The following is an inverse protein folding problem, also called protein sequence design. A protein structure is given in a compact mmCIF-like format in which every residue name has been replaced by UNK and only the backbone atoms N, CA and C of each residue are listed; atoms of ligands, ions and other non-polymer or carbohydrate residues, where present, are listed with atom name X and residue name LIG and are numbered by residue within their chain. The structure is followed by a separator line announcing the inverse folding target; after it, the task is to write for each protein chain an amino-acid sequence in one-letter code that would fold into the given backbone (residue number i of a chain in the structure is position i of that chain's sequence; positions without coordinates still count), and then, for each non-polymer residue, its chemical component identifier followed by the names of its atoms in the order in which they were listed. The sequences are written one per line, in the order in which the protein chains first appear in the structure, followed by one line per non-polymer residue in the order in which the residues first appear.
data_IF_823796206023
#
_entry.id   IF_823796206023
#
_cell.length_a   1.000
_cell.length_b   1.000
_cell.length_c   1.000
_cell.angle_alpha   90.00
_cell.angle_beta   90.00
_cell.angle_gamma   90.00
#
_symmetry.space_group_name_H-M   'P 1'
#
loop_
_entity.id
_entity.type
_entity.pdbx_description
1 polymer ?
#
# COMPACT_ATOMS: atom_id res chain seq x y z
N UNK A 1 24.13 1.37 -1.85
CA UNK A 1 24.00 0.88 -2.70
C UNK A 1 22.96 1.50 -3.32
N UNK A 2 23.23 2.29 -4.57
CA UNK A 2 21.64 2.63 -5.05
C UNK A 2 21.47 1.42 -5.93
N UNK A 3 19.58 1.19 -5.44
CA UNK A 3 18.55 0.56 -6.39
C UNK A 3 18.78 1.15 -7.72
N UNK A 4 19.01 0.24 -8.51
CA UNK A 4 18.97 0.82 -10.14
C UNK A 4 17.35 0.99 -10.11
N UNK A 5 17.15 2.02 -11.00
CA UNK A 5 15.34 2.35 -11.16
C UNK A 5 15.15 1.35 -12.01
N UNK A 6 13.89 0.97 -11.71
CA UNK A 6 13.26 -0.17 -12.19
C UNK A 6 12.02 0.46 -12.96
N UNK A 7 12.65 -0.17 -14.36
CA UNK A 7 11.88 0.47 -15.22
C UNK A 7 11.17 -1.06 -15.50
N UNK A 8 9.92 -0.57 -15.41
CA UNK A 8 8.52 -1.59 -16.14
C UNK A 8 7.80 -1.70 -16.84
N UNK A 9 8.37 -0.76 -17.47
CA UNK A 9 7.56 -0.12 -19.04
C UNK A 9 8.61 0.10 -19.79
N UNK A 10 8.82 -0.29 -21.14
CA UNK A 10 9.65 0.10 -22.15
C UNK A 10 9.09 1.46 -22.75
N UNK A 11 9.88 2.10 -22.88
CA UNK A 11 10.39 3.91 -22.93
C UNK A 11 9.60 3.80 -24.48
N UNK A 12 9.74 2.50 -25.36
CA UNK A 12 9.29 2.86 -26.72
C UNK A 12 8.18 2.51 -27.27
N UNK A 13 7.66 1.48 -26.30
CA UNK A 13 6.30 0.67 -26.85
C UNK A 13 5.67 1.19 -25.32
N UNK A 14 5.54 1.67 -24.28
CA UNK A 14 4.59 1.85 -23.46
C UNK A 14 3.95 0.73 -22.77
N UNK A 15 4.88 -0.63 -23.13
CA UNK A 15 4.09 -1.98 -22.54
C UNK A 15 5.21 -2.21 -21.25
N UNK A 16 4.40 -3.10 -20.18
CA UNK A 16 5.47 -3.72 -19.66
C UNK A 16 5.57 -5.35 -19.68
N UNK A 17 6.46 -5.68 -19.58
CA UNK A 17 7.04 -7.04 -19.91
C UNK A 17 6.31 -8.15 -18.96
N UNK A 18 5.28 -8.68 -18.96
CA UNK A 18 4.56 -9.54 -18.09
C UNK A 18 5.78 -10.86 -17.18
N UNK A 19 6.63 -11.14 -17.88
CA UNK A 19 7.92 -11.64 -16.90
C UNK A 19 8.59 -10.67 -15.99
N UNK A 20 9.05 -9.70 -16.13
CA UNK A 20 9.88 -8.36 -15.58
C UNK A 20 8.11 -8.43 -14.52
N UNK A 21 7.48 -7.89 -14.57
CA UNK A 21 5.89 -7.86 -13.45
C UNK A 21 6.04 -8.74 -12.65
N UNK A 22 6.39 -10.09 -12.87
CA UNK A 22 6.43 -11.73 -12.59
C UNK A 22 7.91 -11.51 -11.41
N UNK A 23 8.88 -11.02 -12.02
CA UNK A 23 10.63 -11.07 -11.43
C UNK A 23 10.32 -9.89 -10.38
N UNK A 24 9.18 -8.85 -10.30
CA UNK A 24 9.58 -8.14 -9.40
C UNK A 24 8.03 -8.23 -8.48
N UNK A 25 7.37 -8.71 -8.45
CA UNK A 25 6.18 -9.82 -7.78
C UNK A 25 6.87 -11.08 -6.87
N UNK A 26 8.11 -11.59 -7.55
CA UNK A 26 8.55 -12.61 -7.13
C UNK A 26 10.06 -12.16 -5.71
N UNK A 27 10.39 -11.09 -5.98
CA UNK A 27 11.44 -10.45 -5.74
C UNK A 27 11.04 -9.92 -4.56
N UNK A 28 9.22 -9.44 -4.03
CA UNK A 28 9.19 -8.87 -2.94
C UNK A 28 8.55 -9.98 -1.94
N UNK A 29 8.86 -11.45 -2.00
CA UNK A 29 8.84 -12.51 -1.39
C UNK A 29 9.27 -12.75 0.22
N UNK A 30 10.52 -12.34 0.52
CA UNK A 30 11.55 -12.16 1.50
C UNK A 30 11.00 -11.00 2.46
N UNK A 31 10.64 -10.12 1.79
CA UNK A 31 10.25 -9.00 2.11
C UNK A 31 9.01 -8.84 3.01
N UNK A 32 7.61 -9.56 1.97
CA UNK A 32 6.69 -9.83 2.76
C UNK A 32 6.40 -10.74 3.92
N UNK A 33 7.42 -11.38 3.88
CA UNK A 33 7.33 -12.77 4.62
C UNK A 33 7.88 -12.25 6.29
N UNK A 34 9.01 -11.27 6.28
CA UNK A 34 9.71 -10.58 6.78
C UNK A 34 8.66 -9.14 7.45
N UNK A 35 7.73 -8.21 6.83
CA UNK A 35 6.83 -7.39 7.19
C UNK A 35 5.19 -7.52 8.23
N UNK A 36 5.49 -9.22 8.17
CA UNK A 36 4.53 -10.24 8.90
C UNK A 36 4.49 -9.73 10.24
N UNK A 37 5.87 -10.19 10.71
CA UNK A 37 6.09 -9.84 11.60
C UNK A 37 6.46 -8.39 12.26
N UNK A 38 6.46 -7.78 11.44
CA UNK A 38 6.53 -6.40 11.92
C UNK A 38 5.09 -5.68 12.66
N UNK A 39 5.82 -5.14 14.10
CA UNK A 39 4.96 -4.35 14.73
C UNK A 39 4.03 -3.68 14.18
N UNK A 40 3.05 -3.02 15.12
CA UNK A 40 1.88 -1.63 14.36
C UNK A 40 2.57 -0.39 14.61
N UNK A 41 4.04 -0.26 15.36
CA UNK A 41 4.58 1.02 15.36
C UNK A 41 5.45 1.22 14.09
N UNK A 42 5.94 -0.45 13.55
CA UNK A 42 6.64 -0.05 12.54
C UNK A 42 5.78 0.22 11.25
N UNK A 43 4.66 -0.15 11.29
CA UNK A 43 3.67 -0.37 10.12
C UNK A 43 3.61 1.14 10.18
N UNK A 44 2.76 1.80 11.07
CA UNK A 44 3.09 3.37 11.22
C UNK A 44 3.90 4.21 10.65
N UNK A 45 5.20 4.07 11.45
CA UNK A 45 5.97 4.60 10.59
C UNK A 45 6.63 4.38 9.38
N UNK A 46 6.28 3.71 8.34
CA UNK A 46 6.35 3.09 6.98
C UNK A 46 5.18 3.88 6.46
N UNK A 47 3.87 3.97 7.14
CA UNK A 47 2.79 5.28 6.78
C UNK A 47 3.14 6.67 6.62
N UNK A 48 3.76 7.08 7.42
CA UNK A 48 3.89 8.27 7.49
C UNK A 48 5.48 8.79 6.53
N UNK A 49 6.12 7.77 6.47
CA UNK A 49 7.25 7.79 5.39
C UNK A 49 6.39 8.18 4.07
N UNK A 50 5.19 7.21 4.00
CA UNK A 50 4.55 7.26 2.02
C UNK A 50 4.25 8.51 2.38
N UNK A 51 3.42 8.88 3.07
CA UNK A 51 2.79 10.05 2.97
C UNK A 51 3.78 11.61 2.98
N UNK A 52 4.57 11.14 3.73
CA UNK A 52 5.81 12.37 3.48
C UNK A 52 5.85 12.06 2.60
N UNK A 53 6.69 11.65 1.33
CA UNK A 53 7.38 11.09 0.11
C UNK A 53 6.05 11.71 -0.89
N UNK A 54 4.75 11.43 -1.00
CA UNK A 54 3.90 11.81 -1.75
C UNK A 54 3.82 13.18 -1.45
N UNK A 55 3.37 13.54 0.16
CA UNK A 55 3.41 15.64 -0.17
C UNK A 55 4.62 16.01 -0.51
N UNK A 56 5.89 15.43 -0.59
CA UNK A 56 7.28 15.86 -1.01
C UNK A 56 6.92 15.80 -2.33
N UNK A 57 6.24 15.41 -3.77
CA UNK A 57 6.52 14.95 -4.70
C UNK A 57 5.17 15.60 -5.34
N UNK A 58 4.38 16.03 -4.64
CA UNK A 58 3.06 16.77 -5.26
C UNK A 58 3.38 17.02 -6.94
N UNK A 59 4.14 18.35 -6.94
CA UNK A 59 4.48 18.79 -8.18
C UNK A 59 5.27 17.86 -9.22
N UNK A 60 5.65 16.77 -8.92
CA UNK A 60 6.12 15.59 -9.94
C UNK A 60 4.37 14.63 -10.20
N UNK A 61 3.67 15.06 -9.37
CA UNK A 61 2.13 14.18 -9.59
C UNK A 61 1.66 15.07 -10.87
N UNK A 62 1.47 16.47 -10.22
CA UNK A 62 1.30 17.44 -11.16
C UNK A 62 1.47 17.20 -12.82
N UNK A 63 2.99 17.18 -13.06
CA UNK A 63 3.79 17.32 -14.24
C UNK A 63 3.11 16.11 -14.95
N UNK A 64 3.20 14.80 -14.19
CA UNK A 64 2.72 13.72 -14.76
C UNK A 64 1.61 13.62 -15.00
N UNK A 65 0.31 13.75 -14.35
CA UNK A 65 -0.89 13.85 -14.65
C UNK A 65 -1.45 14.94 -15.72
N UNK A 66 -0.53 16.40 -16.25
CA UNK A 66 -0.74 17.17 -17.46
C UNK A 66 0.30 16.65 -18.58
N UNK A 67 0.86 15.75 -18.42
CA UNK A 67 1.50 14.99 -19.60
C UNK A 67 0.92 13.82 -19.94
N UNK A 68 -0.02 12.81 -19.39
CA UNK A 68 -0.81 11.93 -19.75
C UNK A 68 -1.46 12.18 -20.16
N UNK A 69 -2.33 13.09 -19.07
CA UNK A 69 -3.60 12.98 -19.54
C UNK A 69 -4.48 14.34 -19.49
N UNK A 70 -3.40 15.98 -19.65
CA UNK A 70 -3.82 16.75 -20.17
C UNK A 70 -4.78 17.41 -18.25
N UNK A 71 -4.50 16.68 -17.36
CA UNK A 71 -5.36 17.04 -16.35
C UNK A 71 -4.84 18.14 -15.26
N UNK A 72 -5.85 19.34 -15.22
CA UNK A 72 -5.60 20.59 -14.20
C UNK A 72 -5.08 20.39 -13.11
N UNK A 73 -4.09 20.65 -12.41
CA UNK A 73 -3.22 20.75 -11.03
C UNK A 73 -4.12 20.44 -9.84
N UNK A 74 -5.41 21.30 -10.44
CA UNK A 74 -6.36 21.68 -9.23
C UNK A 74 -7.39 20.46 -9.02
N UNK A 75 -7.43 19.66 -10.37
CA UNK A 75 -8.21 18.55 -10.06
C UNK A 75 -7.31 17.23 -10.05
N UNK A 76 -6.53 17.48 -10.05
CA UNK A 76 -5.54 16.09 -9.70
C UNK A 76 -5.47 16.32 -7.83
N UNK A 77 -5.06 17.47 -7.59
CA UNK A 77 -5.02 17.84 -6.07
C UNK A 77 -6.52 17.23 -5.62
N UNK A 78 -7.94 17.47 -5.90
CA UNK A 78 -8.62 16.83 -5.36
C UNK A 78 -9.23 15.68 -5.76
N UNK A 79 -8.85 15.20 -6.54
CA UNK A 79 -8.98 13.41 -7.29
C UNK A 79 -7.79 12.42 -6.67
N UNK A 80 -6.90 12.94 -6.94
CA UNK A 80 -5.30 12.54 -7.25
C UNK A 80 -4.40 12.44 -5.62
N UNK A 81 -4.35 13.60 -5.81
CA UNK A 81 -2.97 13.91 -4.33
C UNK A 81 -3.57 14.12 -2.85
N UNK A 82 -4.53 14.89 -2.74
CA UNK A 82 -5.18 14.85 -1.70
C UNK A 82 -6.09 13.63 -1.25
N UNK A 83 -7.28 12.38 -1.79
CA UNK A 83 -7.41 11.61 -1.09
C UNK A 83 -6.38 10.56 -0.48
N UNK A 84 -5.10 10.43 -1.36
CA UNK A 84 -4.36 8.85 -0.53
C UNK A 84 -3.51 9.54 0.81
N UNK A 85 -3.02 10.26 1.08
CA UNK A 85 -2.60 10.88 2.10
C UNK A 85 -3.75 11.38 3.44
N UNK A 86 -4.55 11.65 3.10
CA UNK A 86 -5.90 11.36 3.80
C UNK A 86 -6.65 10.20 4.21
N UNK A 87 -6.38 9.43 3.43
CA UNK A 87 -6.85 7.40 3.56
C UNK A 87 -5.29 7.17 4.60
N UNK A 88 -4.47 7.65 4.32
CA UNK A 88 -3.22 6.91 5.01
C UNK A 88 -3.20 7.48 6.72
N UNK A 89 -3.76 8.80 6.65
CA UNK A 89 -3.93 9.70 7.87
C UNK A 89 -4.95 8.33 8.58
N UNK A 90 -6.39 8.50 8.20
CA UNK A 90 -7.38 7.26 8.31
C UNK A 90 -6.11 6.18 9.11
N UNK A 91 -5.87 5.84 8.08
CA UNK A 91 -5.55 4.06 8.76
C UNK A 91 -4.38 4.07 9.37
N UNK A 92 -3.44 5.29 9.78
CA UNK A 92 -2.86 5.57 10.87
C UNK A 92 -3.22 5.69 12.36
N UNK A 93 -4.68 6.42 11.99
CA UNK A 93 -5.25 6.65 13.22
C UNK A 93 -6.12 5.27 13.73
N UNK A 94 -6.64 4.71 12.90
CA UNK A 94 -7.02 3.38 12.93
C UNK A 94 -6.22 1.96 13.33
N UNK A 95 -5.29 1.64 12.31
CA UNK A 95 -4.64 0.66 12.87
C UNK A 95 -4.93 -0.06 14.15
N UNK A 96 -4.52 0.63 14.82
CA UNK A 96 -4.02 0.07 15.96
C UNK A 96 -5.27 -0.86 16.09
N UNK A 97 -6.69 -0.10 16.69
CA UNK A 97 -7.95 -0.45 16.46
C UNK A 97 -7.82 -1.92 15.85
N UNK A 98 -8.02 -1.90 14.30
CA UNK A 98 -8.30 -2.86 13.52
C UNK A 98 -7.35 -3.95 13.41
N UNK A 99 -5.96 -3.96 14.46
CA UNK A 99 -4.80 -5.54 14.51
C UNK A 99 -5.19 -5.93 15.67
N UNK A 100 -6.83 -5.20 16.32
CA UNK A 100 -6.56 -5.71 17.56
C UNK A 100 -7.91 -7.36 17.24
N UNK A 101 -7.81 -8.62 18.24
CA UNK A 101 -8.19 -9.09 17.57
C UNK A 101 -9.43 -9.54 18.51
N UNK A 102 -10.80 -9.53 17.69
CA UNK A 102 -12.08 -9.34 18.39
C UNK A 102 -12.65 -10.78 18.51
N UNK A 103 -13.07 -10.66 19.56
CA UNK A 103 -13.57 -12.00 20.45
C UNK A 103 -14.87 -11.86 19.45
N UNK A 104 -15.31 -13.38 19.87
CA UNK A 104 -16.71 -13.56 18.99
C UNK A 104 -17.36 -14.55 20.34
N UNK A 105 -18.91 -14.31 20.27
CA UNK A 105 -20.03 -15.14 20.70
C UNK A 105 -20.14 -16.51 20.74
N UNK A 106 -19.50 -17.70 21.48
CA UNK A 106 -19.81 -19.11 21.26
C UNK A 106 -21.02 -19.29 20.67
N UNK A 107 -21.05 -20.18 19.65
CA UNK A 107 -22.21 -20.89 19.73
C UNK A 107 -22.34 -22.15 20.15
N UNK A 108 -23.81 -22.87 19.64
CA UNK A 108 -24.06 -23.80 20.95
C UNK A 108 -22.68 -25.00 20.16
N UNK A 109 -21.95 -25.25 19.17
CA UNK A 109 -20.73 -25.75 18.91
C UNK A 109 -19.71 -25.87 19.18
N UNK A 110 -19.47 -24.44 20.00
CA UNK A 110 -17.97 -23.57 20.23
C UNK A 110 -18.37 -23.64 22.20
N UNK A 111 -19.07 -24.13 22.65
CA UNK A 111 -19.66 -23.52 24.19
C UNK A 111 -18.32 -23.84 25.16
N UNK A 112 -17.26 -24.62 24.89
CA UNK A 112 -16.39 -24.29 25.65
C UNK A 112 -14.70 -23.68 25.12
N UNK A 113 -14.43 -23.75 23.59
CA UNK A 113 -13.43 -23.16 23.49
C UNK A 113 -13.70 -21.17 23.20
N UNK A 114 -12.55 -20.84 23.60
CA UNK A 114 -12.83 -19.34 23.18
C UNK A 114 -12.57 -19.04 21.83
N UNK A 115 -13.20 -18.25 21.07
CA UNK A 115 -13.51 -17.92 19.73
C UNK A 115 -13.05 -16.33 19.46
N UNK A 116 -12.28 -16.35 18.30
CA UNK A 116 -11.67 -14.41 17.99
C UNK A 116 -11.66 -14.23 16.41
N UNK A 117 -11.83 -13.38 15.86
CA UNK A 117 -11.29 -13.22 15.01
C UNK A 117 -9.73 -12.45 14.99
N UNK A 118 -9.17 -12.47 13.87
CA UNK A 118 -7.85 -11.95 13.92
C UNK A 118 -7.46 -11.97 12.50
N UNK A 119 -7.08 -10.52 12.49
CA UNK A 119 -6.50 -9.89 11.13
C UNK A 119 -5.12 -10.24 10.70
N UNK A 120 -5.21 -10.78 9.72
CA UNK A 120 -3.22 -11.44 9.57
C UNK A 120 -3.25 -10.61 7.59
N UNK A 121 -2.08 -10.08 8.23
CA UNK A 121 -1.36 -9.47 6.67
C UNK A 121 -1.36 -10.46 5.04
N UNK A 122 -2.09 -10.05 4.14
CA UNK A 122 -2.27 -10.83 2.85
C UNK A 122 -1.08 -11.10 2.39
N UNK A 123 -0.04 -10.40 2.48
CA UNK A 123 1.54 -10.56 1.88
C UNK A 123 1.15 -9.88 0.52
N UNK A 124 2.18 -10.22 -0.50
CA UNK A 124 2.51 -9.94 -2.09
C UNK A 124 0.60 -9.38 -2.42
N UNK A 125 0.94 -8.09 -3.20
CA UNK A 125 -0.44 -7.71 -3.81
C UNK A 125 -0.19 -6.66 -5.16
N UNK A 126 -0.23 -7.60 -6.24
CA UNK A 126 -0.47 -6.69 -7.59
C UNK A 126 -1.61 -5.48 -7.42
N UNK A 127 -1.53 -4.40 -8.08
CA UNK A 127 -2.22 -3.72 -8.55
C UNK A 127 -2.43 -3.08 -9.53
N UNK A 128 -3.64 -3.46 -10.55
CA UNK A 128 -3.34 -2.84 -11.76
C UNK A 128 -4.51 -1.83 -12.00
N UNK A 129 -4.19 -0.80 -11.93
CA UNK A 129 -4.88 0.56 -12.55
C UNK A 129 -4.94 1.52 -13.49
#
# INVERSE_FOLDING_TARGET
MTRPAMHLVDPQTGESDPADIRRVFESQLATSLAWRESTIAERITRLKKLREAMLARRADFYAAFEKDYRKPAIEVEGTESMPVPEEIRHTIGSLKKWAQPKRVRPTIGTLFPESWIEYQPRGRCLIIA
#
